data_IF_222828622192
#
_entry.id   IF_222828622192
#
_cell.length_a   1.000
_cell.length_b   1.000
_cell.length_c   1.000
_cell.angle_alpha   90.00
_cell.angle_beta   90.00
_cell.angle_gamma   90.00
#
_symmetry.space_group_name_H-M   'P 1'
#
loop_
_entity.id
_entity.type
_entity.pdbx_description
1 polymer ?
#
# COMPACT_ATOMS: atom_id res chain seq x y z
N UNK A 1 -9.23 -4.22 0.14
CA UNK A 1 -9.72 -5.07 -1.14
C UNK A 1 -11.59 -5.53 -1.11
N UNK A 2 -11.88 -5.80 -2.27
CA UNK A 2 -13.50 -6.08 -2.34
C UNK A 2 -13.62 -7.61 -1.70
N UNK A 3 -14.56 -7.72 -1.18
CA UNK A 3 -14.85 -8.98 -0.53
C UNK A 3 -14.88 -10.10 -2.01
N UNK A 4 -15.41 -9.68 -2.62
CA UNK A 4 -15.75 -10.87 -3.94
C UNK A 4 -14.36 -11.01 -4.23
N UNK A 5 -13.33 -10.44 -4.24
CA UNK A 5 -11.84 -10.48 -4.49
C UNK A 5 -11.51 -11.88 -4.05
N UNK A 6 -11.86 -11.04 -2.57
CA UNK A 6 -11.30 -12.30 -1.20
C UNK A 6 -11.66 -13.56 -1.72
N UNK A 7 -12.95 -13.80 -1.85
CA UNK A 7 -13.55 -15.35 -1.66
C UNK A 7 -13.39 -15.43 -3.20
N UNK A 8 -13.08 -15.31 -4.18
CA UNK A 8 -12.78 -15.78 -5.32
C UNK A 8 -11.53 -16.15 -5.55
N UNK A 9 -10.31 -15.53 -4.60
CA UNK A 9 -8.92 -16.57 -4.20
C UNK A 9 -9.54 -17.17 -3.22
N UNK A 10 -9.82 -17.26 -2.77
CA UNK A 10 -10.06 -18.57 -1.57
C UNK A 10 -10.61 -19.61 -2.38
N UNK A 11 -11.42 -19.39 -3.37
CA UNK A 11 -12.24 -20.72 -3.80
C UNK A 11 -11.15 -21.17 -4.89
N UNK A 12 -10.38 -20.27 -5.48
CA UNK A 12 -9.26 -20.54 -6.41
C UNK A 12 -8.02 -21.67 -5.26
N UNK A 13 -7.63 -21.25 -4.47
CA UNK A 13 -6.75 -21.74 -3.64
C UNK A 13 -7.40 -22.99 -2.86
N UNK A 14 -8.73 -23.34 -2.39
CA UNK A 14 -9.64 -24.32 -1.82
C UNK A 14 -8.90 -25.63 -2.82
N UNK A 15 -8.76 -26.06 -3.49
CA UNK A 15 -8.34 -27.27 -4.48
C UNK A 15 -7.08 -27.67 -4.53
N UNK A 16 -6.40 -26.89 -4.26
CA UNK A 16 -4.72 -27.37 -4.11
C UNK A 16 -4.24 -27.94 -2.91
N UNK A 17 -3.57 -29.01 -3.45
CA UNK A 17 -2.56 -29.72 -2.36
C UNK A 17 -1.89 -28.88 -1.06
N UNK A 18 -1.82 -29.22 0.04
CA UNK A 18 -1.67 -28.36 1.20
C UNK A 18 -0.21 -27.79 1.18
N UNK A 19 1.00 -28.17 0.08
CA UNK A 19 2.50 -27.90 -0.25
C UNK A 19 2.03 -26.55 -1.23
N UNK A 20 1.10 -26.49 -2.10
CA UNK A 20 1.21 -26.05 -3.41
C UNK A 20 0.28 -24.63 -2.91
N UNK A 21 -0.66 -24.72 -2.17
CA UNK A 21 -1.56 -24.10 -1.43
C UNK A 21 -0.58 -23.13 -0.53
N UNK A 22 0.28 -23.77 0.00
CA UNK A 22 0.98 -22.42 0.81
C UNK A 22 2.35 -21.42 0.13
N UNK A 23 2.30 -22.07 -0.41
CA UNK A 23 3.26 -21.37 -2.21
C UNK A 23 2.20 -20.26 -2.38
N UNK A 24 1.07 -20.52 -2.95
CA UNK A 24 0.07 -19.42 -3.66
C UNK A 24 -0.38 -18.50 -2.55
N UNK A 25 -0.67 -19.20 -1.40
CA UNK A 25 -1.31 -18.57 -0.17
C UNK A 25 -0.16 -17.11 0.30
N UNK A 26 1.05 -17.61 0.23
CA UNK A 26 1.89 -16.55 0.26
C UNK A 26 2.19 -15.58 -0.33
N UNK A 27 2.21 -15.93 -1.89
CA UNK A 27 1.78 -14.93 -2.26
C UNK A 27 0.82 -13.87 -2.74
N UNK A 28 -0.48 -14.53 -2.31
CA UNK A 28 -1.69 -13.65 -2.01
C UNK A 28 -1.59 -12.40 -0.59
N UNK A 29 -0.82 -13.18 0.34
CA UNK A 29 -0.78 -12.46 1.53
C UNK A 29 0.47 -11.02 1.38
N UNK A 30 1.50 -11.63 0.71
CA UNK A 30 2.42 -10.28 0.07
C UNK A 30 1.78 -9.19 -0.44
N UNK A 31 0.79 -9.93 -1.45
CA UNK A 31 0.43 -8.65 -2.57
C UNK A 31 -0.61 -8.48 -2.32
N UNK A 32 -1.18 -8.61 -0.92
CA UNK A 32 -2.10 -7.85 -0.35
C UNK A 32 -1.66 -6.86 0.51
N UNK A 33 -0.15 -7.13 1.31
CA UNK A 33 0.50 -6.18 2.28
C UNK A 33 1.01 -5.04 1.12
N UNK A 34 1.51 -5.37 0.09
CA UNK A 34 1.92 -4.14 -0.70
C UNK A 34 1.19 -3.77 -0.91
N UNK A 35 -0.06 -3.86 -1.76
CA UNK A 35 -1.58 -2.74 -1.66
C UNK A 35 -1.92 -2.43 -0.53
N UNK A 36 -2.04 -3.00 0.17
CA UNK A 36 -2.05 -1.61 2.15
C UNK A 36 -1.34 -0.49 2.02
N UNK A 37 -0.12 -1.25 2.13
CA UNK A 37 1.03 -0.51 2.11
C UNK A 37 1.20 0.57 1.17
N UNK A 38 1.36 0.60 0.16
CA UNK A 38 1.67 1.47 -0.83
C UNK A 38 0.18 1.97 -0.76
N UNK A 39 -1.16 1.93 -0.66
CA UNK A 39 -2.33 2.96 -0.57
C UNK A 39 -1.95 3.56 0.79
N UNK A 40 -1.78 3.36 1.60
CA UNK A 40 -1.97 3.65 3.49
C UNK A 40 -0.90 5.02 3.79
N UNK A 41 0.66 4.77 2.71
CA UNK A 41 1.54 5.05 3.41
C UNK A 41 1.83 6.22 1.76
N UNK A 42 1.67 7.58 2.14
CA UNK A 42 1.81 8.51 1.19
C UNK A 42 3.32 8.79 0.79
N UNK A 43 4.03 8.52 1.95
CA UNK A 43 5.68 9.18 1.43
C UNK A 43 6.65 8.01 1.12
N UNK A 44 6.12 6.84 0.83
CA UNK A 44 6.36 5.39 0.11
C UNK A 44 6.05 5.95 -1.52
N UNK A 45 7.54 5.68 -1.85
CA UNK A 45 8.15 6.08 -3.59
C UNK A 45 7.68 4.99 -4.27
N UNK A 46 7.60 3.58 -3.82
CA UNK A 46 6.99 2.51 -4.75
C UNK A 46 7.69 1.36 -3.76
N UNK A 47 7.27 0.10 -4.70
CA UNK A 47 7.84 -1.29 -3.99
C UNK A 47 9.89 -1.21 -4.64
N UNK A 48 10.22 -1.27 -3.85
CA UNK A 48 11.91 -1.62 -4.21
C UNK A 48 11.83 -2.58 -5.13
N UNK A 49 13.35 -2.63 -5.84
CA UNK A 49 13.37 -3.46 -7.52
C UNK A 49 13.79 -4.62 -6.92
N UNK A 50 13.72 -4.90 -5.81
CA UNK A 50 14.36 -6.66 -5.19
C UNK A 50 12.62 -6.90 -5.12
N UNK A 51 11.90 -5.99 -4.33
CA UNK A 51 10.06 -6.17 -4.35
C UNK A 51 9.47 -6.64 -5.38
N UNK A 52 9.90 -5.88 -6.44
CA UNK A 52 9.16 -5.96 -7.91
C UNK A 52 10.04 -6.64 -8.13
N UNK A 53 10.71 -7.54 -8.42
CA UNK A 53 11.13 -7.96 -8.76
C UNK A 53 10.83 -9.95 -8.66
N UNK A 54 11.11 -9.66 -7.78
CA UNK A 54 10.48 -10.96 -6.60
C UNK A 54 8.99 -11.28 -6.75
N UNK A 55 7.80 -10.32 -6.30
CA UNK A 55 7.05 -10.59 -6.76
C UNK A 55 5.81 -10.40 -8.26
N UNK A 56 6.88 -9.19 -8.59
CA UNK A 56 5.53 -8.58 -10.13
C UNK A 56 7.08 -8.41 -11.28
N UNK A 57 7.82 -9.39 -10.97
CA UNK A 57 8.60 -9.74 -11.76
C UNK A 57 8.54 -11.09 -12.80
N UNK A 58 8.90 -11.77 -13.72
CA UNK A 58 8.76 -13.34 -13.56
C UNK A 58 8.69 -14.40 -12.08
N UNK A 59 7.77 -15.13 -12.65
CA UNK A 59 7.51 -16.03 -11.67
C UNK A 59 8.72 -16.61 -11.35
N UNK A 60 8.85 -16.91 -10.07
CA UNK A 60 9.64 -17.93 -9.34
C UNK A 60 9.80 -19.29 -10.20
N UNK A 61 10.91 -19.96 -10.01
CA UNK A 61 11.07 -21.72 -10.74
C UNK A 61 9.78 -22.61 -10.27
N UNK A 62 9.80 -22.69 -8.67
CA UNK A 62 8.62 -22.87 -7.99
C UNK A 62 7.59 -22.98 -8.23
N UNK A 63 6.89 -21.75 -8.53
CA UNK A 63 5.58 -21.27 -9.02
C UNK A 63 5.08 -21.79 -10.29
N UNK A 64 6.34 -21.48 -11.15
CA UNK A 64 6.37 -21.89 -12.60
C UNK A 64 6.46 -23.51 -12.54
N UNK A 65 7.10 -24.48 -12.09
CA UNK A 65 7.04 -25.90 -11.85
C UNK A 65 5.63 -26.19 -11.28
N UNK A 66 4.84 -25.29 -10.23
CA UNK A 66 3.91 -25.47 -9.65
C UNK A 66 2.80 -25.97 -10.51
N UNK A 67 2.53 -24.37 -11.40
CA UNK A 67 1.61 -24.50 -12.77
C UNK A 67 1.79 -25.26 -13.63
N UNK A 68 3.13 -25.61 -13.88
CA UNK A 68 3.20 -26.42 -14.80
C UNK A 68 2.98 -28.22 -14.52
N UNK A 69 2.41 -28.48 -13.66
CA UNK A 69 2.27 -29.63 -12.96
C UNK A 69 0.86 -29.81 -12.40
N UNK A 70 -0.28 -28.92 -12.41
CA UNK A 70 -1.30 -28.51 -12.10
C UNK A 70 -2.01 -28.90 -13.38
N UNK A 71 -3.56 -29.82 -13.28
CA UNK A 71 -4.53 -29.38 -13.90
C UNK A 71 -5.32 -28.33 -14.70
N UNK A 72 -5.11 -27.95 -15.91
CA UNK A 72 -6.04 -27.09 -16.32
C UNK A 72 -7.12 -26.35 -15.62
N UNK A 73 -7.95 -27.11 -14.84
CA UNK A 73 -9.50 -26.65 -14.68
C UNK A 73 -9.02 -26.00 -13.15
N UNK A 74 -7.93 -26.24 -12.71
CA UNK A 74 -7.44 -25.60 -11.23
C UNK A 74 -6.25 -24.78 -11.72
N UNK A 75 -5.72 -25.01 -12.51
CA UNK A 75 -4.42 -23.83 -12.52
C UNK A 75 -4.90 -22.79 -13.40
N UNK A 76 -6.04 -22.76 -14.31
CA UNK A 76 -6.61 -21.34 -15.25
C UNK A 76 -7.33 -20.06 -14.44
N UNK A 77 -8.35 -20.74 -12.93
CA UNK A 77 -8.81 -19.62 -12.21
C UNK A 77 -7.70 -19.52 -11.30
N UNK A 78 -6.57 -19.93 -10.79
CA UNK A 78 -5.25 -19.38 -9.81
C UNK A 78 -4.94 -18.62 -10.26
N UNK A 79 -4.04 -18.92 -11.81
CA UNK A 79 -3.71 -17.74 -12.34
C UNK A 79 -4.47 -16.50 -13.22
N UNK A 80 -5.43 -16.49 -13.09
CA UNK A 80 -6.47 -15.15 -13.38
C UNK A 80 -6.42 -14.80 -12.18
N UNK A 81 -6.50 -15.26 -10.67
CA UNK A 81 -6.49 -14.40 -9.71
C UNK A 81 -5.21 -13.78 -9.43
N UNK A 82 -4.13 -14.63 -9.24
CA UNK A 82 -2.62 -13.91 -9.11
C UNK A 82 -2.48 -13.24 -10.17
N UNK A 83 -2.55 -13.36 -11.52
CA UNK A 83 -2.63 -12.15 -12.28
C UNK A 83 -3.24 -11.05 -11.76
N UNK A 84 -4.38 -10.99 -11.50
CA UNK A 84 -5.70 -9.55 -11.09
C UNK A 84 -4.53 -9.26 -10.17
N UNK A 85 -4.46 -9.64 -9.25
CA UNK A 85 -3.60 -9.06 -7.97
C UNK A 85 -2.02 -8.50 -7.69
N UNK A 86 -1.69 -8.95 -8.79
CA UNK A 86 0.02 -8.03 -9.35
C UNK A 86 -0.03 -7.47 -10.51
N UNK A 87 -1.64 -7.38 -11.08
CA UNK A 87 -1.73 -6.05 -11.71
C UNK A 87 -2.09 -5.08 -11.24
N UNK A 88 -2.85 -5.10 -9.75
CA UNK A 88 -3.42 -4.34 -8.85
C UNK A 88 -2.15 -3.35 -8.26
N UNK A 89 -1.25 -3.96 -7.53
CA UNK A 89 -0.10 -3.78 -7.37
C UNK A 89 1.29 -2.98 -7.93
N UNK A 90 0.92 -3.46 -9.49
CA UNK A 90 1.96 -3.10 -10.31
C UNK A 90 1.36 -1.47 -10.77
N UNK A 91 0.15 -1.67 -10.80
CA UNK A 91 -0.76 -0.32 -11.55
C UNK A 91 -0.51 0.98 -10.29
N UNK A 92 -0.59 0.55 -8.90
CA UNK A 92 -0.53 1.42 -7.39
C UNK A 92 1.07 1.83 -7.40
N UNK A 93 1.84 0.79 -7.51
CA UNK A 93 3.76 1.00 -7.78
C UNK A 93 3.82 2.18 -8.54
N UNK A 94 3.26 1.92 -10.03
CA UNK A 94 3.73 2.76 -11.23
C UNK A 94 3.43 4.42 -10.68
N UNK A 95 1.74 4.16 -10.03
CA UNK A 95 1.02 5.77 -9.44
C UNK A 95 1.91 6.25 -8.54
N UNK A 96 2.44 5.73 -7.69
CA UNK A 96 3.33 5.88 -6.90
C UNK A 96 4.40 6.72 -7.29
N UNK A 97 5.23 5.51 -8.14
CA UNK A 97 6.74 5.78 -8.52
C UNK A 97 6.65 7.57 -9.35
N UNK A 98 5.34 7.37 -9.97
CA UNK A 98 5.18 8.65 -10.61
C UNK A 98 4.78 9.73 -10.40
N UNK A 99 4.33 10.16 -8.70
CA UNK A 99 3.66 11.17 -8.18
C UNK A 99 4.90 11.37 -7.37
N UNK A 100 5.82 10.38 -7.10
CA UNK A 100 6.58 10.80 -5.58
C UNK A 100 7.58 12.12 -5.32
N UNK A 101 7.79 12.63 -6.02
CA UNK A 101 8.51 13.63 -6.12
C UNK A 101 8.00 14.75 -5.69
N UNK A 102 6.62 14.91 -6.74
CA UNK A 102 5.20 15.77 -6.38
C UNK A 102 4.94 15.68 -4.76
N UNK A 103 4.68 14.46 -4.77
CA UNK A 103 3.88 14.12 -3.08
C UNK A 103 5.20 14.70 -1.88
N UNK A 104 6.16 14.55 -2.26
CA UNK A 104 7.24 14.64 -1.59
C UNK A 104 7.71 16.30 -1.18
N UNK A 105 7.47 17.03 -1.97
CA UNK A 105 7.50 18.31 -2.21
C UNK A 105 6.28 19.32 -1.71
N UNK A 106 4.94 19.10 -1.88
CA UNK A 106 3.96 18.97 -1.44
C UNK A 106 3.84 18.73 0.20
N UNK A 107 4.59 17.45 0.67
CA UNK A 107 4.44 17.17 2.04
C UNK A 107 5.48 18.60 2.65
N UNK A 108 6.75 18.74 2.10
CA UNK A 108 7.74 19.79 2.31
C UNK A 108 7.15 20.99 2.93
N UNK A 109 6.50 21.22 1.82
CA UNK A 109 5.64 23.01 1.33
C UNK A 109 4.95 22.69 3.19
N UNK A 110 3.98 21.76 2.93
CA UNK A 110 2.97 21.72 4.24
C UNK A 110 3.92 22.06 5.22
N UNK A 111 4.83 21.01 5.44
CA UNK A 111 5.89 21.26 6.66
C UNK A 111 6.08 23.07 6.92
N UNK A 112 6.53 23.26 5.97
CA UNK A 112 7.14 24.91 6.06
C UNK A 112 6.38 25.68 5.81
N UNK A 113 4.74 25.42 5.61
CA UNK A 113 4.14 26.03 6.44
C UNK A 113 3.58 26.34 7.53
N UNK A 114 3.85 25.09 8.43
CA UNK A 114 3.65 24.90 9.47
C UNK A 114 4.33 25.93 10.42
N UNK A 115 3.21 27.45 11.32
CA UNK A 115 3.86 27.92 12.30
C UNK A 115 4.11 27.77 13.30
N UNK A 116 5.13 27.17 13.68
CA UNK A 116 5.49 26.08 15.32
C UNK A 116 5.03 27.36 16.70
N UNK A 117 3.58 27.31 16.80
CA UNK A 117 3.25 28.02 17.53
C UNK A 117 4.38 27.99 19.16
N UNK A 118 5.14 28.86 19.64
CA UNK A 118 5.69 28.65 21.05
C UNK A 118 4.64 28.37 22.03
N UNK A 119 4.64 27.75 22.80
CA UNK A 119 3.47 27.30 23.68
C UNK A 119 3.30 27.89 24.55
N UNK A 120 4.46 29.15 25.00
CA UNK A 120 4.17 30.64 25.87
C UNK A 120 3.46 31.71 25.34
N UNK A 121 2.67 31.22 24.07
CA UNK A 121 2.02 31.52 23.57
C UNK A 121 0.54 31.41 23.46
N UNK A 122 -0.06 29.98 23.70
CA UNK A 122 -1.12 29.17 23.85
C UNK A 122 -1.65 29.53 25.38
N UNK A 123 -0.71 29.52 26.23
CA UNK A 123 -1.31 30.14 27.99
C UNK A 123 -1.98 31.31 27.57
N UNK A 124 -1.75 32.16 26.84
CA UNK A 124 -2.51 33.41 26.83
C UNK A 124 -3.82 33.45 26.47
N UNK A 125 -4.54 32.14 25.71
CA UNK A 125 -5.38 32.78 24.65
C UNK A 125 -6.89 31.90 25.90
N UNK A 126 -7.51 32.44 26.11
CA UNK A 126 -9.02 32.02 27.28
C UNK A 126 -10.26 31.48 25.93
N UNK A 127 -10.12 31.84 24.77
CA UNK A 127 -10.88 31.43 23.58
C UNK A 127 -10.71 30.32 23.33
N UNK A 128 -11.51 29.04 23.29
CA UNK A 128 -11.32 27.67 22.94
C UNK A 128 -12.38 28.12 20.97
N UNK A 129 -11.25 27.88 20.82
CA UNK A 129 -11.80 27.27 18.92
C UNK A 129 -10.24 27.91 18.24
N UNK A 130 -9.13 26.79 18.50
CA UNK A 130 -8.17 26.54 17.18
C UNK A 130 -7.92 25.23 17.95
N UNK A 131 -8.60 24.22 16.57
CA UNK A 131 -8.22 22.80 16.33
C UNK A 131 -6.71 23.39 15.67
N UNK A 132 -5.56 23.92 16.95
CA UNK A 132 -4.13 23.58 16.01
C UNK A 132 -3.48 22.51 16.49
N UNK A 133 -2.93 21.55 15.45
CA UNK A 133 -2.10 20.42 15.96
C UNK A 133 -1.36 20.90 16.16
N UNK A 134 -1.33 20.51 17.65
CA UNK A 134 0.03 20.66 18.24
C UNK A 134 1.27 19.58 18.52
N UNK A 135 1.72 19.65 17.30
CA UNK A 135 3.16 19.08 16.78
C UNK A 135 4.14 19.92 18.28
N UNK A 136 4.29 19.15 18.92
CA UNK A 136 4.80 19.08 20.67
C UNK A 136 6.46 19.60 19.99
N UNK A 137 7.04 21.04 19.93
CA UNK A 137 8.40 21.13 19.38
C UNK A 137 9.70 20.38 20.25
N UNK A 138 9.00 19.35 21.01
CA UNK A 138 9.78 18.59 22.38
C UNK A 138 9.99 17.30 21.01
N UNK A 139 9.18 16.53 20.27
CA UNK A 139 8.95 15.42 19.73
C UNK A 139 9.74 15.44 18.31
N UNK A 140 9.85 16.41 17.98
CA UNK A 140 10.74 16.62 16.46
C UNK A 140 12.13 16.56 16.86
N UNK A 141 12.37 16.79 18.02
CA UNK A 141 13.83 16.89 18.51
C UNK A 141 14.05 15.44 18.72
N UNK A 142 13.40 14.78 19.54
CA UNK A 142 13.58 13.42 20.41
C UNK A 142 13.59 12.09 18.96
N UNK A 143 12.72 12.77 17.99
CA UNK A 143 12.63 11.86 17.05
C UNK A 143 14.27 11.26 16.16
N UNK A 144 14.83 12.47 16.23
CA UNK A 144 16.38 12.36 16.14
C UNK A 144 17.36 11.94 16.38
N UNK A 145 16.88 11.70 18.08
CA UNK A 145 17.96 11.12 18.67
C UNK A 145 17.54 9.97 19.96
N UNK A 146 16.42 9.02 19.45
CA UNK A 146 16.21 7.53 20.47
C UNK A 146 14.98 7.24 20.12
N UNK A 147 14.85 5.76 19.67
CA UNK A 147 13.31 4.96 19.82
C UNK A 147 13.13 5.35 21.00
N UNK A 148 11.77 5.53 21.12
CA UNK A 148 10.47 4.70 21.64
C UNK A 148 9.46 5.21 21.61
N UNK A 149 8.76 5.41 20.95
CA UNK A 149 7.10 5.40 20.56
C UNK A 149 5.99 5.00 20.82
N UNK A 150 4.83 4.68 21.78
CA UNK A 150 4.47 3.96 22.45
C UNK A 150 3.11 3.26 21.32
N UNK A 151 3.03 2.25 21.50
CA UNK A 151 2.22 1.44 20.33
C UNK A 151 0.90 2.28 20.33
N UNK A 152 0.36 2.88 21.22
CA UNK A 152 -0.87 3.70 20.99
C UNK A 152 -0.99 4.91 20.43
N UNK A 153 0.41 5.83 20.72
CA UNK A 153 0.20 7.24 20.01
C UNK A 153 0.90 6.83 18.31
N UNK A 154 1.37 5.66 18.20
CA UNK A 154 1.68 5.55 16.54
C UNK A 154 0.44 5.31 15.97
N UNK A 155 -1.02 4.70 16.71
CA UNK A 155 -1.84 4.44 16.06
C UNK A 155 -2.99 5.70 15.92
N UNK A 156 -2.64 6.74 16.80
CA UNK A 156 -3.38 7.79 17.06
C UNK A 156 -2.94 8.83 15.79
N UNK A 157 -1.73 9.03 15.43
CA UNK A 157 -1.39 9.63 14.70
C UNK A 157 -1.13 9.31 12.91
N UNK A 158 -1.33 7.79 12.88
CA UNK A 158 -1.81 6.90 11.90
C UNK A 158 -3.34 7.23 11.44
N UNK A 159 -4.44 7.36 12.21
CA UNK A 159 -5.91 7.55 12.01
C UNK A 159 -5.92 9.31 11.45
N UNK A 160 -5.42 10.15 11.89
CA UNK A 160 -5.34 11.29 11.75
C UNK A 160 -4.75 11.85 10.02
N UNK A 161 -3.85 10.72 9.74
CA UNK A 161 -3.23 11.15 8.26
C UNK A 161 -4.42 10.45 7.50
N UNK A 162 -4.61 9.70 7.84
CA UNK A 162 -5.62 9.00 6.95
C UNK A 162 -7.01 10.12 6.38
N UNK A 163 -7.50 10.79 6.83
CA UNK A 163 -8.33 11.86 6.87
C UNK A 163 -8.26 12.87 5.73
N UNK A 164 -6.90 13.54 5.37
CA UNK A 164 -6.14 14.42 4.53
C UNK A 164 -6.32 13.05 2.88
N UNK A 165 -6.56 12.33 2.67
CA UNK A 165 -6.61 11.33 1.44
C UNK A 165 -7.72 11.23 0.47
N UNK A 166 -8.90 11.68 1.24
CA UNK A 166 -10.39 11.86 0.08
C UNK A 166 -10.25 12.76 -1.17
N UNK A 167 -9.23 13.39 -1.42
CA UNK A 167 -9.11 13.96 -2.57
C UNK A 167 -7.87 14.19 -3.60
N UNK A 168 -7.67 12.14 -4.21
CA UNK A 168 -7.01 11.58 -5.09
C UNK A 168 -7.65 10.81 -5.89
N UNK A 169 -8.89 10.80 -5.65
CA UNK A 169 -9.44 9.48 -6.11
C UNK A 169 -10.24 9.98 -8.09
N UNK A 170 -9.86 11.35 -8.02
CA UNK A 170 -10.90 12.05 -9.71
C UNK A 170 -9.38 11.87 -10.83
N UNK A 171 -8.73 11.54 -10.49
CA UNK A 171 -7.87 11.07 -11.74
C UNK A 171 -7.63 9.84 -12.13
N UNK A 172 -8.77 8.62 -11.93
CA UNK A 172 -8.31 7.39 -13.04
C UNK A 172 -9.15 7.59 -14.25
N UNK A 173 -9.65 8.29 -14.88
CA UNK A 173 -10.06 8.19 -16.46
C UNK A 173 -8.55 7.71 -17.32
N UNK A 174 -8.21 6.26 -17.05
CA UNK A 174 -7.14 5.85 -18.22
C UNK A 174 -7.78 4.57 -18.94
N UNK A 175 -8.66 5.04 -19.87
CA UNK A 175 -8.67 3.96 -20.81
C UNK A 175 -8.23 2.78 -21.30
N UNK A 176 -8.64 1.48 -21.57
CA UNK A 176 -8.10 0.66 -22.44
C UNK A 176 -6.02 0.02 -22.24
N UNK A 177 -6.46 -1.03 -21.65
CA UNK A 177 -5.55 -2.46 -22.60
C UNK A 177 -6.09 -3.62 -22.06
N UNK A 178 -7.27 -3.57 -21.53
CA UNK A 178 -7.77 -5.85 -22.15
C UNK A 178 -7.42 -5.84 -23.19
N UNK A 179 -6.35 -6.33 -23.65
CA UNK A 179 -6.01 -7.30 -24.44
C UNK A 179 -5.21 -8.80 -23.47
N UNK A 180 -6.35 -9.55 -23.53
CA UNK A 180 -5.85 -11.10 -23.23
C UNK A 180 -5.79 -11.60 -24.94
N UNK A 181 -4.36 -12.02 -24.83
CA UNK A 181 -4.49 -12.94 -26.47
C UNK A 181 -5.41 -14.38 -25.92
N UNK A 182 -6.43 -14.43 -26.73
CA UNK A 182 -7.02 -15.52 -26.88
C UNK A 182 -6.42 -16.58 -27.55
N UNK A 183 -6.31 -17.70 -27.33
CA UNK A 183 -5.40 -19.07 -27.72
C UNK A 183 -5.25 -18.76 -29.44
N UNK A 184 -4.69 -19.07 -29.93
CA UNK A 184 -3.95 -20.27 -30.80
C UNK A 184 -2.92 -20.83 -30.65
#
# INVERSE_FOLDING_TARGET
MDDYVIKSTLAALAPLPPQILQLFAYQFVVLEDFLFDLDRNPLRDGLTDDQYNQFLGVFSPEINEAFANMDESVKAPLRSWLGYWRCQVRRLHKSRRASFASRQTRVHQLFDSLTISNATAAAASTDGEALECKICQEEIVQAGQNNSCSRDEQENAKRKACDLNHDVNDVMNLDDEMNMPSNS
#
